data_IF_796839525676
#
_entry.id   IF_796839525676
#
_cell.length_a   1.000
_cell.length_b   1.000
_cell.length_c   1.000
_cell.angle_alpha   90.00
_cell.angle_beta   90.00
_cell.angle_gamma   90.00
#
_symmetry.space_group_name_H-M   'P 1'
#
loop_
_entity.id
_entity.type
_entity.pdbx_description
1 polymer ?
#
# COMPACT_ATOMS: atom_id res chain seq x y z
N UNK A 1 -21.47 24.20 8.57
CA UNK A 1 -20.71 22.95 8.73
C UNK A 1 -19.56 22.81 7.92
N UNK A 2 -18.64 22.86 8.35
CA UNK A 2 -17.13 22.70 7.38
C UNK A 2 -16.37 21.33 7.99
N UNK A 3 -17.04 20.30 7.36
CA UNK A 3 -15.95 19.31 7.07
C UNK A 3 -14.95 18.99 6.73
N UNK A 4 -14.02 19.84 5.99
CA UNK A 4 -12.94 20.50 5.85
C UNK A 4 -12.37 21.58 6.89
N UNK A 5 -13.18 21.44 7.65
CA UNK A 5 -12.18 22.98 8.69
C UNK A 5 -11.30 22.42 9.49
N UNK A 6 -10.10 22.14 8.55
CA UNK A 6 -9.12 22.05 9.22
C UNK A 6 -7.68 23.07 10.53
N UNK A 7 -8.67 23.70 10.80
CA UNK A 7 -8.94 25.24 12.15
C UNK A 7 -9.39 24.81 13.25
N UNK A 8 -10.53 23.60 13.23
CA UNK A 8 -10.47 22.71 14.48
C UNK A 8 -9.49 21.83 15.27
N UNK A 9 -8.61 21.01 14.06
CA UNK A 9 -7.88 20.10 14.62
C UNK A 9 -6.33 20.17 14.81
N UNK A 10 -5.67 19.67 15.97
CA UNK A 10 -4.40 20.03 15.98
C UNK A 10 -3.22 19.54 14.58
N UNK A 11 -2.35 19.51 13.94
CA UNK A 11 -1.44 18.82 13.53
C UNK A 11 -1.50 17.84 14.28
N UNK A 12 -0.47 16.70 13.37
CA UNK A 12 -0.24 14.97 14.22
C UNK A 12 1.46 15.91 14.43
N UNK A 13 2.23 16.90 13.70
CA UNK A 13 3.30 17.71 14.85
C UNK A 13 3.39 17.78 16.33
N UNK A 14 1.86 18.93 16.58
CA UNK A 14 1.59 18.85 18.10
C UNK A 14 1.59 17.16 18.99
N UNK A 15 1.74 16.31 18.63
CA UNK A 15 1.29 14.96 19.08
C UNK A 15 2.75 14.79 19.70
N UNK A 16 3.77 15.50 18.95
CA UNK A 16 5.38 14.97 18.89
C UNK A 16 6.22 16.12 19.50
N UNK A 17 5.39 17.09 19.86
CA UNK A 17 5.53 18.13 20.83
C UNK A 17 6.62 19.00 19.70
N UNK A 18 6.52 18.79 18.47
CA UNK A 18 7.68 19.42 17.52
C UNK A 18 9.40 19.06 18.06
N UNK A 19 9.58 17.88 18.19
CA UNK A 19 10.66 17.45 18.68
C UNK A 19 11.35 16.95 17.44
N UNK A 20 12.31 17.58 16.83
CA UNK A 20 13.25 18.32 15.87
C UNK A 20 13.52 16.63 14.99
N UNK A 21 14.00 15.63 15.83
CA UNK A 21 14.86 14.73 16.30
C UNK A 21 13.51 13.37 15.77
N UNK A 22 12.19 13.27 16.47
CA UNK A 22 11.33 12.29 16.43
C UNK A 22 10.36 12.51 14.91
N UNK A 23 10.24 13.78 14.79
CA UNK A 23 9.35 14.46 13.35
C UNK A 23 10.48 14.59 12.00
N UNK A 24 11.62 13.79 12.34
CA UNK A 24 12.60 14.15 11.21
C UNK A 24 12.34 12.34 11.07
N UNK A 25 12.65 11.41 12.06
CA UNK A 25 12.30 10.12 11.87
C UNK A 25 11.11 9.28 11.26
N UNK A 26 10.20 10.19 11.68
CA UNK A 26 8.89 9.74 10.91
C UNK A 26 8.58 10.32 9.50
N UNK A 27 9.64 11.69 8.93
CA UNK A 27 9.78 12.17 7.63
C UNK A 27 9.89 11.17 6.94
N UNK A 28 11.46 10.62 7.35
CA UNK A 28 12.33 9.82 6.78
C UNK A 28 11.79 8.64 6.52
N UNK A 29 11.08 8.42 7.39
CA UNK A 29 11.10 6.77 7.10
C UNK A 29 9.37 7.06 6.26
N UNK A 30 8.76 7.57 6.44
CA UNK A 30 7.77 7.79 5.49
C UNK A 30 8.03 7.52 3.84
N UNK A 31 8.78 8.60 4.11
CA UNK A 31 9.29 9.25 2.75
C UNK A 31 9.94 7.95 2.09
N UNK A 32 11.01 6.80 2.74
CA UNK A 32 11.64 6.27 2.26
C UNK A 32 10.63 5.01 2.07
N UNK A 33 9.53 4.68 2.86
CA UNK A 33 8.14 3.54 2.54
C UNK A 33 7.63 3.73 1.43
N UNK A 34 7.11 5.42 1.33
CA UNK A 34 6.08 5.63 0.30
C UNK A 34 7.28 5.80 -1.03
N UNK A 35 8.44 6.12 -1.38
CA UNK A 35 9.03 5.60 -2.38
C UNK A 35 9.09 4.20 -3.02
N UNK A 36 9.69 3.18 -1.58
CA UNK A 36 9.15 2.03 -2.08
C UNK A 36 8.07 1.43 -2.38
N UNK A 37 6.96 1.81 -1.91
CA UNK A 37 5.82 1.66 -2.10
C UNK A 37 5.24 2.33 -3.55
N UNK A 38 6.03 3.41 -4.60
CA UNK A 38 5.29 3.37 -5.48
C UNK A 38 6.72 2.96 -6.74
N UNK A 39 7.24 2.20 -6.36
CA UNK A 39 8.68 1.39 -6.84
C UNK A 39 7.69 0.51 -7.11
N UNK A 40 7.52 -0.55 -5.77
CA UNK A 40 6.78 -1.69 -5.80
C UNK A 40 5.83 -1.55 -7.59
N UNK A 41 4.56 -0.80 -7.46
CA UNK A 41 4.00 -1.37 -8.88
C UNK A 41 4.35 -0.94 -9.72
N UNK A 42 5.40 -0.23 -10.03
CA UNK A 42 5.61 0.01 -11.59
C UNK A 42 6.70 -1.12 -12.12
N UNK A 43 7.36 -1.66 -11.03
CA UNK A 43 8.11 -2.83 -11.65
C UNK A 43 7.27 -3.88 -11.58
N UNK A 44 6.15 -4.19 -10.65
CA UNK A 44 5.34 -5.50 -10.91
C UNK A 44 4.53 -5.28 -12.53
N UNK A 45 4.01 -3.38 -12.88
CA UNK A 45 3.46 -3.51 -14.01
C UNK A 45 4.82 -3.79 -15.33
N UNK A 46 6.13 -3.22 -15.14
CA UNK A 46 6.73 -3.69 -16.26
C UNK A 46 7.06 -5.24 -16.61
N UNK A 47 6.76 -5.80 -15.16
CA UNK A 47 7.40 -7.48 -15.26
C UNK A 47 5.91 -8.02 -16.09
N UNK A 48 4.89 -7.35 -15.48
CA UNK A 48 3.85 -7.96 -16.73
C UNK A 48 3.37 -7.51 -17.89
N UNK A 49 4.14 -6.31 -18.77
CA UNK A 49 4.32 -5.83 -19.29
C UNK A 49 5.05 -6.69 -20.42
N UNK A 50 6.09 -7.43 -19.71
CA UNK A 50 7.29 -8.06 -20.22
C UNK A 50 7.44 -9.49 -20.83
N UNK A 51 6.11 -10.31 -19.95
CA UNK A 51 5.74 -11.25 -20.22
C UNK A 51 4.82 -12.04 -21.17
N UNK A 52 5.48 -13.05 -21.58
CA UNK A 52 4.72 -13.03 -23.32
C UNK A 52 3.88 -13.84 -23.25
N UNK A 53 3.94 -14.60 -21.82
CA UNK A 53 2.25 -15.01 -21.57
C UNK A 53 1.99 -15.04 -20.63
N UNK A 54 0.16 -14.37 -20.94
CA UNK A 54 -0.69 -13.90 -19.56
C UNK A 54 -0.89 -15.10 -18.59
N UNK A 55 -0.09 -14.60 -17.10
CA UNK A 55 -0.55 -15.68 -16.16
C UNK A 55 -1.13 -15.61 -15.76
N UNK A 56 -1.83 -17.20 -15.40
CA UNK A 56 -3.03 -17.58 -15.09
C UNK A 56 -3.69 -16.78 -13.71
N UNK A 57 -2.77 -15.69 -13.00
CA UNK A 57 -3.06 -14.84 -11.97
C UNK A 57 -2.74 -13.95 -11.99
N UNK A 58 -2.92 -13.45 -13.28
CA UNK A 58 -2.23 -11.24 -13.56
C UNK A 58 -2.90 -10.81 -12.43
N UNK A 59 -4.23 -10.95 -12.21
CA UNK A 59 -5.46 -10.05 -11.64
C UNK A 59 -5.00 -10.19 -10.21
N UNK A 60 -3.95 -10.94 -9.54
CA UNK A 60 -3.17 -11.14 -8.28
C UNK A 60 -2.57 -10.10 -8.03
N UNK A 61 -1.45 -9.91 -8.99
CA UNK A 61 -0.32 -9.08 -9.23
C UNK A 61 -1.13 -7.08 -9.09
N UNK A 62 -1.79 -7.55 -10.26
CA UNK A 62 -2.58 -6.10 -10.12
C UNK A 62 -3.23 -5.95 -9.00
N UNK A 63 -4.01 -6.31 -8.12
CA UNK A 63 -4.63 -6.10 -6.56
C UNK A 63 -3.72 -5.88 -5.69
N UNK A 64 -2.48 -6.87 -5.50
CA UNK A 64 -1.57 -6.59 -4.62
C UNK A 64 -0.97 -5.39 -5.02
N UNK A 65 -0.47 -4.79 -6.30
CA UNK A 65 -0.01 -3.59 -7.04
C UNK A 65 -0.88 -2.19 -6.54
N UNK A 66 -2.60 -2.30 -6.80
CA UNK A 66 -3.35 -1.24 -6.07
C UNK A 66 -3.28 -1.37 -4.84
N UNK A 67 -3.00 -2.25 -3.67
CA UNK A 67 -3.04 -2.27 -2.46
C UNK A 67 -1.61 -1.31 -1.98
N UNK A 68 -0.40 -1.87 -2.65
CA UNK A 68 0.95 -1.18 -1.92
C UNK A 68 0.90 0.07 -2.49
N UNK A 69 0.32 0.58 -3.15
CA UNK A 69 -0.12 1.64 -4.04
C UNK A 69 -1.01 2.75 -3.36
N UNK A 70 -1.97 2.56 -2.36
CA UNK A 70 -2.28 2.88 -1.73
C UNK A 70 -2.07 3.11 -0.33
N UNK A 71 -1.25 2.15 0.20
CA UNK A 71 -0.56 2.16 1.50
C UNK A 71 0.56 3.26 1.12
N UNK A 72 1.54 3.05 -0.33
CA UNK A 72 2.31 4.32 -0.41
C UNK A 72 1.77 6.13 -0.09
N UNK A 73 0.16 5.62 -0.32
CA UNK A 73 -0.22 7.19 -0.70
C UNK A 73 -1.20 7.48 0.87
N UNK A 74 -1.14 6.35 1.77
CA UNK A 74 -1.15 6.74 2.98
C UNK A 74 -0.03 7.51 3.72
N UNK A 75 1.37 6.63 3.42
CA UNK A 75 2.83 7.20 3.97
C UNK A 75 2.96 8.79 3.84
N UNK A 76 2.36 9.53 2.54
CA UNK A 76 2.91 10.80 2.09
C UNK A 76 1.62 11.54 2.53
N UNK A 77 0.25 11.05 2.90
CA UNK A 77 -0.89 11.55 3.71
C UNK A 77 -0.24 11.52 4.94
N UNK A 78 0.87 10.60 5.81
CA UNK A 78 0.94 10.71 7.19
C UNK A 78 1.96 12.04 7.50
N UNK A 79 2.82 12.65 6.42
CA UNK A 79 3.76 13.40 6.20
C UNK A 79 3.00 14.59 6.29
N UNK A 80 1.96 14.83 5.14
CA UNK A 80 1.19 15.98 5.31
C UNK A 80 0.58 16.26 6.45
N UNK A 81 -0.09 15.31 7.22
CA UNK A 81 -0.64 15.36 8.28
C UNK A 81 -0.04 16.26 9.86
N UNK A 82 1.43 15.77 9.38
CA UNK A 82 1.90 16.57 10.61
C UNK A 82 2.09 18.03 10.29
N UNK A 83 1.88 18.41 9.37
CA UNK A 83 1.65 20.18 8.99
C UNK A 83 0.41 20.79 9.05
N UNK A 84 -0.71 19.72 8.31
CA UNK A 84 -1.98 20.42 8.00
C UNK A 84 -2.98 18.85 8.06
N UNK A 85 -3.85 19.31 9.57
CA UNK A 85 -4.28 18.32 10.05
C UNK A 85 -5.83 17.50 8.80
N UNK A 86 -5.31 17.35 7.96
CA UNK A 86 -6.77 16.68 6.72
C UNK A 86 -7.02 15.41 7.12
N UNK A 87 -7.42 15.16 8.48
CA UNK A 87 -7.35 13.67 8.79
C UNK A 87 -8.74 13.31 8.15
N UNK A 88 -9.58 13.82 8.17
CA UNK A 88 -10.55 13.32 7.37
C UNK A 88 -10.60 12.82 5.50
N UNK A 89 -9.50 13.28 5.14
CA UNK A 89 -8.92 13.02 3.93
C UNK A 89 -8.06 11.43 4.20
N UNK A 90 -6.73 10.95 4.84
CA UNK A 90 -6.41 10.35 5.66
C UNK A 90 -7.40 9.18 6.24
N UNK A 91 -8.43 9.54 7.18
CA UNK A 91 -9.25 8.69 6.77
C UNK A 91 -9.85 7.86 5.77
N UNK A 92 -10.78 8.53 4.70
CA UNK A 92 -11.01 8.23 3.27
C UNK A 92 -10.02 7.59 2.85
N UNK A 93 -8.86 7.77 2.76
CA UNK A 93 -7.41 7.12 2.45
C UNK A 93 -7.35 5.61 2.57
N UNK A 94 -7.46 5.62 4.53
CA UNK A 94 -7.02 4.49 4.80
C UNK A 94 -8.19 3.37 4.97
N UNK A 95 -9.78 3.88 4.32
CA UNK A 95 -10.74 3.35 4.18
C UNK A 95 -11.07 2.11 2.52
N UNK A 96 -10.20 3.25 2.10
CA UNK A 96 -9.86 2.72 0.10
C UNK A 96 -8.85 1.88 0.42
N UNK A 97 -7.69 1.76 1.18
CA UNK A 97 -6.50 1.23 1.46
C UNK A 97 -7.05 -0.02 2.43
N UNK A 98 -7.77 -0.52 3.40
CA UNK A 98 -8.19 -1.23 3.84
C UNK A 98 -9.48 -2.55 3.07
N UNK A 99 -10.29 -1.71 2.21
CA UNK A 99 -11.10 -2.43 1.43
C UNK A 99 -9.96 -2.92 0.05
N UNK A 100 -9.70 -2.47 -0.21
CA UNK A 100 -8.45 -3.08 -1.09
C UNK A 100 -7.36 -4.43 -0.41
N UNK A 101 -7.17 -4.27 1.10
CA UNK A 101 -6.01 -5.09 1.75
C UNK A 101 -7.09 -6.41 2.04
N UNK A 102 -8.60 -5.96 2.38
CA UNK A 102 -9.47 -7.01 2.81
C UNK A 102 -9.58 -7.93 1.26
N UNK A 103 -9.91 -7.28 0.55
CA UNK A 103 -10.23 -7.90 -0.90
C UNK A 103 -8.83 -8.31 -1.70
N UNK A 104 -7.90 -7.71 -1.36
CA UNK A 104 -6.71 -8.63 -1.94
C UNK A 104 -6.80 -10.09 -0.43
N UNK A 105 -6.46 -10.36 0.31
CA UNK A 105 -6.49 -11.10 1.44
C UNK A 105 -7.63 -12.44 0.69
N UNK A 106 -8.24 -11.74 0.66
CA UNK A 106 -9.60 -13.02 0.71
C UNK A 106 -9.28 -13.27 -0.96
N UNK A 107 -9.48 -12.97 -1.67
CA UNK A 107 -9.32 -13.06 -3.10
C UNK A 107 -7.88 -13.93 -3.14
N UNK A 108 -6.73 -14.14 -2.28
CA UNK A 108 -5.46 -14.90 -2.26
C UNK A 108 -5.75 -16.21 -1.81
N UNK A 109 -6.47 -16.31 -0.82
CA UNK A 109 -6.80 -17.45 0.10
C UNK A 109 -7.12 -18.81 -0.78
N UNK A 110 -7.75 -18.68 -1.94
CA UNK A 110 -8.35 -19.70 -3.38
C UNK A 110 -6.32 -19.88 -3.87
N UNK A 111 -5.81 -19.43 -4.17
CA UNK A 111 -4.86 -18.97 -4.98
C UNK A 111 -3.56 -20.12 -4.57
N UNK A 112 -4.12 -20.23 -3.03
CA UNK A 112 -2.93 -21.45 -1.83
C UNK A 112 -2.84 -23.09 -2.68
N UNK A 113 -3.60 -23.65 -2.60
CA UNK A 113 -4.26 -24.86 -2.76
C UNK A 113 -3.57 -25.11 -4.72
N UNK A 114 -4.30 -23.88 -5.23
CA UNK A 114 -3.76 -24.35 -6.85
C UNK A 114 -2.43 -24.04 -7.14
N UNK A 115 -1.58 -22.90 -6.64
CA UNK A 115 -0.50 -23.08 -6.53
C UNK A 115 0.63 -24.46 -6.13
N UNK A 116 0.36 -24.77 -4.82
CA UNK A 116 0.72 -25.86 -4.74
C UNK A 116 0.26 -27.61 -5.32
N UNK A 117 -0.84 -27.91 -5.91
CA UNK A 117 -1.03 -28.55 -6.64
C UNK A 117 0.01 -28.54 -8.19
N UNK A 118 0.17 -27.40 -8.40
CA UNK A 118 0.79 -27.38 -9.60
C UNK A 118 2.25 -27.31 -9.31
N UNK A 119 2.84 -26.87 -8.15
CA UNK A 119 3.82 -27.07 -7.88
C UNK A 119 4.07 -28.41 -7.62
N UNK A 120 3.71 -29.08 -6.75
CA UNK A 120 3.86 -30.36 -6.90
C UNK A 120 4.05 -31.36 -7.85
N UNK A 121 3.06 -31.15 -8.81
CA UNK A 121 3.21 -31.85 -10.22
C UNK A 121 4.54 -31.37 -11.37
N UNK A 122 4.87 -30.22 -11.55
CA UNK A 122 6.20 -30.10 -11.17
C UNK A 122 7.65 -30.85 -11.12
N UNK A 123 7.31 -30.75 -9.63
CA UNK A 123 8.27 -31.48 -9.01
C UNK A 123 8.48 -33.21 -9.23
N UNK A 124 7.12 -33.36 -9.39
CA UNK A 124 6.81 -35.11 -10.27
C UNK A 124 7.27 -35.55 -11.09
N UNK A 125 7.54 -34.22 -12.29
CA UNK A 125 7.57 -34.19 -13.07
C UNK A 125 9.05 -34.72 -13.81
N UNK A 126 9.81 -33.50 -12.65
CA UNK A 126 11.16 -33.82 -13.01
C UNK A 126 11.89 -34.87 -12.69
N UNK A 127 11.41 -36.20 -11.80
CA UNK A 127 12.35 -37.10 -10.80
C UNK A 127 11.57 -38.09 -11.66
#
# INVERSE_FOLDING_TARGET
MGYFDINNFMPHGMCFLWRPELVGMHVIADLAIALAYFSIPITIMIFLRRLERTPPFRWAFIMFGIFILFCGINHVMNIIVLWYPLYYIEAVLKLFTAAASVATAVLMLPLVPVLLDRFTRLSDAEG
#
